data_IF_036525336666
#
_entry.id   IF_036525336666
#
_cell.length_a   1.000
_cell.length_b   1.000
_cell.length_c   1.000
_cell.angle_alpha   90.00
_cell.angle_beta   90.00
_cell.angle_gamma   90.00
#
_symmetry.space_group_name_H-M   'P 1'
#
loop_
_entity.id
_entity.type
_entity.pdbx_description
1 polymer ?
#
# COMPACT_ATOMS: atom_id res chain seq x y z
N UNK A 1 1.31 -10.98 28.80
CA UNK A 1 0.13 -10.91 27.57
C UNK A 1 0.13 -11.83 26.39
N UNK A 2 -0.52 -12.08 26.07
CA UNK A 2 0.04 -12.96 24.60
C UNK A 2 -0.19 -11.55 23.47
N UNK A 3 0.98 -11.95 22.74
CA UNK A 3 1.82 -10.89 21.61
C UNK A 3 0.71 -11.81 20.65
N UNK A 4 -0.60 -10.60 20.21
CA UNK A 4 -1.14 -10.62 19.10
C UNK A 4 0.06 -10.93 17.86
N UNK A 5 -0.86 -11.25 17.16
CA UNK A 5 0.33 -12.07 15.57
C UNK A 5 0.28 -11.05 14.55
N UNK A 6 -0.73 -10.33 14.80
CA UNK A 6 -0.78 -8.74 13.71
C UNK A 6 -0.66 -7.66 14.63
N UNK A 7 0.71 -7.61 15.32
CA UNK A 7 0.45 -6.20 16.39
C UNK A 7 0.53 -5.13 15.99
N UNK A 8 -0.39 -3.90 16.51
CA UNK A 8 -0.05 -2.72 15.55
C UNK A 8 1.61 -2.17 16.33
N UNK A 9 2.14 -1.74 14.87
CA UNK A 9 3.86 -0.99 15.11
C UNK A 9 3.61 -0.21 15.84
N UNK A 10 4.37 0.24 16.41
CA UNK A 10 5.03 1.08 18.01
C UNK A 10 4.81 2.70 17.01
N UNK A 11 4.71 2.64 15.69
CA UNK A 11 4.67 4.59 14.77
C UNK A 11 3.21 4.69 14.58
N UNK A 12 2.42 3.79 15.09
CA UNK A 12 1.06 4.35 14.86
C UNK A 12 0.57 3.99 16.13
N UNK A 13 0.57 3.46 17.43
CA UNK A 13 -0.16 3.93 18.68
C UNK A 13 -0.15 4.85 19.30
N UNK A 14 0.21 6.33 18.77
CA UNK A 14 -0.53 7.64 18.53
C UNK A 14 -1.28 8.12 18.11
N UNK A 15 -1.77 7.30 16.97
CA UNK A 15 -2.87 8.14 16.20
C UNK A 15 -3.64 6.63 15.65
N UNK A 16 -3.46 5.59 16.05
CA UNK A 16 -4.71 4.23 15.92
C UNK A 16 -5.01 3.33 16.63
N UNK A 17 -5.70 2.88 16.85
CA UNK A 17 -6.11 1.42 17.48
C UNK A 17 -6.02 0.41 17.06
N UNK A 18 -5.62 -0.91 18.07
CA UNK A 18 -5.15 -1.91 17.84
C UNK A 18 -6.87 -2.33 16.38
N UNK A 19 -7.74 -2.26 17.05
CA UNK A 19 -8.84 -2.73 16.00
C UNK A 19 -9.41 -2.21 14.75
N UNK A 20 -8.52 -0.82 14.65
CA UNK A 20 -8.81 -0.28 13.42
C UNK A 20 -7.95 -0.69 12.53
N UNK A 21 -6.76 -1.32 12.91
CA UNK A 21 -5.55 -2.07 12.21
C UNK A 21 -6.22 -2.98 11.89
N UNK A 22 -6.72 -3.77 12.51
CA UNK A 22 -6.87 -5.43 12.16
C UNK A 22 -7.75 -5.01 10.62
N UNK A 23 -9.25 -4.61 11.17
CA UNK A 23 -10.11 -4.31 9.91
C UNK A 23 -9.44 -3.37 8.73
N UNK A 24 -8.31 -2.27 9.20
CA UNK A 24 -7.85 -2.43 7.69
C UNK A 24 -7.03 -3.56 6.67
N UNK A 25 -6.28 -4.30 7.97
CA UNK A 25 -5.42 -5.02 7.17
C UNK A 25 -6.32 -6.51 6.97
N UNK A 26 -7.32 -6.73 6.99
CA UNK A 26 -8.16 -7.63 6.77
C UNK A 26 -8.67 -6.82 5.60
N UNK A 27 -9.03 -5.81 5.61
CA UNK A 27 -9.79 -5.34 3.85
C UNK A 27 -8.88 -5.05 2.72
N UNK A 28 -7.47 -5.00 3.26
CA UNK A 28 -6.43 -4.63 2.09
C UNK A 28 -6.11 -6.40 1.45
N UNK A 29 -6.01 -7.09 2.72
CA UNK A 29 -5.55 -8.52 2.21
C UNK A 29 -6.82 -9.08 2.13
N UNK A 30 -8.01 -9.23 1.58
CA UNK A 30 -9.26 -9.24 0.94
C UNK A 30 -9.27 -8.95 -0.89
N UNK A 31 -9.00 -7.33 -0.60
CA UNK A 31 -8.77 -6.63 -1.70
C UNK A 31 -7.93 -7.39 -2.91
N UNK A 32 -6.30 -7.66 -2.20
CA UNK A 32 -5.63 -7.60 -3.32
C UNK A 32 -5.87 -9.49 -3.60
N UNK A 33 -6.22 -10.07 -2.63
CA UNK A 33 -6.30 -11.92 -2.82
C UNK A 33 -7.78 -11.89 -4.04
N UNK A 34 -8.85 -11.10 -3.95
CA UNK A 34 -9.63 -11.11 -4.80
C UNK A 34 -9.12 -10.74 -6.21
N UNK A 35 -8.44 -9.44 -6.38
CA UNK A 35 -7.72 -9.27 -7.51
C UNK A 35 -6.88 -10.21 -8.17
N UNK A 36 -6.02 -10.64 -7.52
CA UNK A 36 -4.87 -11.77 -8.17
C UNK A 36 -5.26 -12.65 -8.26
N UNK A 37 -6.95 -13.33 -7.94
CA UNK A 37 -7.11 -14.69 -8.33
C UNK A 37 -7.82 -14.49 -9.47
N UNK A 38 -8.72 -13.62 -9.34
CA UNK A 38 -9.12 -12.55 -10.59
C UNK A 38 -7.82 -12.89 -11.74
N UNK A 39 -7.06 -12.50 -11.21
CA UNK A 39 -5.06 -12.58 -12.53
C UNK A 39 -4.87 -13.73 -12.53
N UNK A 40 -5.66 -15.06 -11.76
CA UNK A 40 -4.49 -16.44 -12.65
C UNK A 40 -3.81 -16.49 -10.98
N UNK A 41 -3.80 -16.01 -10.31
CA UNK A 41 -2.83 -16.82 -9.08
C UNK A 41 -3.79 -17.52 -7.91
N UNK A 42 -4.29 -18.66 -8.55
CA UNK A 42 -5.17 -19.35 -7.84
C UNK A 42 -4.55 -20.31 -6.48
N UNK A 43 -3.00 -20.04 -6.01
CA UNK A 43 -2.58 -20.47 -4.53
C UNK A 43 -2.52 -19.91 -3.81
N UNK A 44 -2.63 -18.46 -4.04
CA UNK A 44 -2.79 -17.24 -3.06
C UNK A 44 -3.79 -17.58 -2.15
N UNK A 45 -3.69 -17.36 -0.36
CA UNK A 45 -4.17 -17.27 0.82
C UNK A 45 -4.14 -16.27 1.12
N UNK A 46 -5.34 -16.08 1.77
CA UNK A 46 -5.52 -14.59 2.37
C UNK A 46 -4.96 -14.48 3.72
N UNK A 47 -4.41 -15.40 3.89
CA UNK A 47 -3.14 -15.84 5.54
C UNK A 47 -2.04 -15.61 5.32
N UNK A 48 -1.04 -16.01 4.20
CA UNK A 48 -0.54 -15.21 3.23
C UNK A 48 -0.69 -13.58 2.85
N UNK A 49 -1.20 -13.49 1.95
CA UNK A 49 -1.82 -11.80 2.16
C UNK A 49 -1.49 -11.14 3.43
N UNK A 50 -2.32 -11.72 4.22
CA UNK A 50 -2.24 -10.71 5.61
C UNK A 50 -1.02 -10.83 6.22
N UNK A 51 -0.30 -11.40 6.20
CA UNK A 51 0.88 -11.84 7.11
C UNK A 51 2.26 -10.95 6.14
N UNK A 52 1.85 -11.24 4.90
CA UNK A 52 2.98 -10.01 3.99
C UNK A 52 2.82 -8.75 4.32
N UNK A 53 1.54 -8.49 4.13
CA UNK A 53 1.02 -6.81 4.11
C UNK A 53 1.27 -6.37 5.73
N UNK A 54 1.38 -7.25 6.70
CA UNK A 54 1.25 -6.95 7.93
C UNK A 54 3.30 -6.44 7.99
N UNK A 55 3.70 -7.73 7.39
CA UNK A 55 5.33 -7.08 7.65
C UNK A 55 5.64 -5.97 6.50
N UNK A 56 5.38 -6.15 5.78
CA UNK A 56 5.41 -4.81 4.91
C UNK A 56 4.75 -3.27 5.63
N UNK A 57 4.32 -3.35 6.60
CA UNK A 57 3.81 -2.29 7.48
C UNK A 57 4.51 -1.73 8.04
N UNK A 58 5.12 -3.34 8.88
CA UNK A 58 6.21 -3.41 10.11
C UNK A 58 7.83 -2.76 9.23
N UNK A 59 8.17 -3.13 8.25
CA UNK A 59 9.33 -3.12 7.37
C UNK A 59 9.77 -1.33 7.17
N UNK A 60 8.73 -0.90 6.68
CA UNK A 60 8.44 0.46 6.17
C UNK A 60 8.58 1.39 7.08
N UNK A 61 8.21 1.04 8.17
CA UNK A 61 9.17 2.17 10.12
C UNK A 61 8.28 3.34 9.77
N UNK A 62 6.56 3.47 8.90
CA UNK A 62 5.83 4.44 8.53
C UNK A 62 6.39 5.64 7.21
N UNK A 63 7.37 5.11 6.54
CA UNK A 63 7.59 5.78 5.62
C UNK A 63 7.73 5.03 3.93
N UNK A 64 7.28 5.79 3.00
CA UNK A 64 7.52 4.94 1.56
C UNK A 64 8.54 4.74 1.51
N UNK A 65 8.79 3.01 1.17
CA UNK A 65 9.64 2.42 0.70
C UNK A 65 10.39 2.46 -0.96
N UNK A 66 9.51 3.36 -1.46
CA UNK A 66 10.50 4.26 -3.11
C UNK A 66 10.79 5.13 -2.79
N UNK A 67 10.40 6.71 -2.03
CA UNK A 67 10.50 7.46 -1.72
C UNK A 67 11.47 7.61 -0.78
N UNK A 68 11.21 7.34 0.65
CA UNK A 68 11.29 7.81 1.54
C UNK A 68 10.39 8.79 2.25
N UNK A 69 9.64 9.34 1.83
CA UNK A 69 8.77 10.37 2.64
C UNK A 69 7.87 9.79 3.96
N UNK A 70 7.50 10.20 4.68
CA UNK A 70 6.89 10.09 5.75
C UNK A 70 5.60 10.07 5.28
N UNK A 71 4.75 9.14 5.50
CA UNK A 71 3.41 8.50 5.11
C UNK A 71 2.33 9.24 5.94
N UNK A 72 1.44 9.58 5.77
CA UNK A 72 0.24 10.11 6.55
C UNK A 72 -0.83 8.83 6.67
N UNK A 73 -0.44 7.97 7.55
CA UNK A 73 -1.44 7.42 8.15
C UNK A 73 -3.35 7.51 8.70
N UNK A 74 -3.24 8.47 8.98
CA UNK A 74 -4.40 9.29 9.39
C UNK A 74 -5.32 9.63 8.18
N UNK A 75 -4.63 8.83 7.40
CA UNK A 75 -5.84 9.29 5.82
C UNK A 75 -6.03 7.67 5.94
N UNK A 76 -5.53 6.77 6.97
CA UNK A 76 -6.66 5.55 6.42
C UNK A 76 -7.46 5.15 6.66
N UNK A 77 -8.47 4.82 6.06
CA UNK A 77 -10.17 4.78 5.79
C UNK A 77 -11.02 5.94 5.26
N UNK A 78 -10.02 7.20 4.81
CA UNK A 78 -10.82 8.20 4.63
C UNK A 78 -10.94 8.64 3.00
N UNK A 79 -10.29 7.71 1.85
CA UNK A 79 -10.80 7.69 0.65
C UNK A 79 -12.26 7.85 0.40
N UNK A 80 -13.17 8.17 -0.44
CA UNK A 80 -14.36 7.97 -0.70
C UNK A 80 -14.58 7.90 -2.07
N UNK A 81 -15.00 6.91 -2.93
CA UNK A 81 -14.95 7.44 -3.85
C UNK A 81 -15.84 7.81 -5.15
N UNK A 82 -16.89 8.81 -3.74
CA UNK A 82 -18.29 9.34 -5.00
C UNK A 82 -17.43 10.51 -4.79
N UNK A 83 -16.55 11.06 -3.47
CA UNK A 83 -15.77 12.57 -3.41
C UNK A 83 -15.24 12.78 -5.17
N UNK A 84 -14.67 11.25 -5.28
CA UNK A 84 -13.67 11.40 -7.03
C UNK A 84 -14.63 12.08 -8.30
N UNK A 85 -15.42 12.14 -8.34
CA UNK A 85 -16.04 12.39 -9.47
C UNK A 85 -16.47 14.06 -9.48
N UNK A 86 -16.40 14.93 -8.53
CA UNK A 86 -16.49 15.94 -8.42
C UNK A 86 -14.81 16.41 -7.75
N UNK A 87 -14.49 16.81 -8.53
CA UNK A 87 -12.93 17.51 -8.25
C UNK A 87 -11.58 16.75 -8.63
N UNK A 88 -11.95 15.82 -9.50
CA UNK A 88 -10.68 14.47 -9.02
C UNK A 88 -9.04 15.07 -9.03
N UNK A 89 -8.59 15.39 -9.38
CA UNK A 89 -7.31 16.63 -9.53
C UNK A 89 -6.78 17.05 -8.18
N UNK A 90 -7.63 18.19 -7.46
CA UNK A 90 -7.54 18.44 -6.01
C UNK A 90 -7.63 17.39 -4.98
N UNK A 91 -8.77 16.54 -4.99
CA UNK A 91 -9.32 15.58 -4.20
C UNK A 91 -7.68 14.88 -3.93
N UNK A 92 -7.66 13.78 -5.11
CA UNK A 92 -6.49 13.09 -5.34
C UNK A 92 -5.07 13.43 -4.79
N UNK A 93 -5.04 14.77 -4.95
CA UNK A 93 -3.65 15.52 -4.20
C UNK A 93 -3.67 15.46 -2.84
N UNK A 94 -4.91 15.50 -2.03
CA UNK A 94 -5.06 15.57 -0.55
C UNK A 94 -4.67 14.37 -0.02
N UNK A 95 -5.10 13.07 -0.68
CA UNK A 95 -4.39 11.50 -0.27
C UNK A 95 -2.97 11.21 -1.28
N UNK A 96 -1.99 12.54 -1.35
CA UNK A 96 -0.96 11.86 -2.10
C UNK A 96 -0.14 11.15 -0.97
N UNK A 97 0.16 11.11 -0.01
CA UNK A 97 0.59 10.49 1.35
C UNK A 97 -0.23 9.25 1.88
N UNK A 98 -1.35 8.75 1.61
CA UNK A 98 -2.06 8.16 1.63
C UNK A 98 -1.39 6.75 1.86
N UNK A 99 -0.83 5.85 2.58
CA UNK A 99 -0.37 4.64 2.81
C UNK A 99 -1.19 3.78 2.05
N UNK A 100 -0.39 2.73 0.85
CA UNK A 100 -0.72 1.85 0.22
C UNK A 100 -0.07 0.67 0.31
N UNK A 101 -0.44 -0.22 -0.33
CA UNK A 101 -0.01 -1.71 -0.60
C UNK A 101 0.35 -1.82 -1.85
N UNK A 102 1.39 -1.80 -2.48
CA UNK A 102 2.04 -1.92 -3.58
C UNK A 102 2.73 -3.48 -3.39
N UNK A 103 2.28 -4.21 -4.68
CA UNK A 103 2.79 -5.53 -5.00
C UNK A 103 4.49 -5.38 -5.27
N UNK A 104 5.12 -6.09 -5.10
CA UNK A 104 6.75 -6.55 -5.82
C UNK A 104 6.49 -7.44 -6.35
N UNK A 105 6.98 -7.23 -8.00
CA UNK A 105 6.30 -7.94 -9.22
C UNK A 105 5.41 -8.20 -9.69
N UNK A 106 4.80 -9.08 -10.43
CA UNK A 106 3.98 -9.12 -11.53
C UNK A 106 2.24 -9.46 -10.92
N UNK A 107 2.78 -10.04 -9.58
CA UNK A 107 1.70 -10.30 -8.44
C UNK A 107 0.55 -11.94 -8.83
N UNK A 108 1.55 -12.38 -9.59
CA UNK A 108 1.81 -13.79 -9.72
C UNK A 108 2.55 -14.71 -8.50
N UNK A 109 1.97 -15.54 -7.96
CA UNK A 109 2.86 -16.43 -7.28
C UNK A 109 2.78 -15.83 -5.69
N UNK A 110 3.81 -15.92 -5.13
CA UNK A 110 4.08 -15.58 -3.11
C UNK A 110 3.89 -14.47 -3.14
N UNK A 111 3.14 -14.33 -2.18
CA UNK A 111 3.04 -12.73 -1.44
C UNK A 111 3.81 -11.85 -0.91
N UNK A 112 4.20 -10.64 -2.03
CA UNK A 112 5.42 -9.80 -1.81
C UNK A 112 4.85 -8.28 -2.07
N UNK A 113 5.15 -7.70 -0.74
CA UNK A 113 4.37 -6.51 -1.05
C UNK A 113 5.18 -5.33 -0.72
N UNK A 114 5.48 -4.12 -0.62
CA UNK A 114 5.95 -2.58 -0.11
C UNK A 114 4.33 -1.99 -0.13
N UNK A 115 4.88 -1.04 1.80
CA UNK A 115 4.11 -0.27 1.72
C UNK A 115 4.42 1.38 1.35
N UNK A 116 4.03 2.48 -0.11
CA UNK A 116 4.22 3.41 -0.49
C UNK A 116 3.20 4.21 -0.61
N UNK A 117 3.30 5.32 -0.71
CA UNK A 117 2.54 6.25 -0.89
C UNK A 117 1.18 6.41 -2.37
N UNK A 118 -0.16 6.96 -1.77
CA UNK A 118 -0.70 6.32 -2.78
C UNK A 118 -0.27 7.18 -3.98
N UNK A 119 -0.02 8.13 -4.14
CA UNK A 119 0.47 8.76 -5.26
C UNK A 119 2.24 8.25 -5.90
N UNK A 120 2.82 7.38 -4.96
CA UNK A 120 3.79 6.66 -5.69
C UNK A 120 3.52 5.04 -6.52
N UNK A 121 2.43 4.65 -5.42
CA UNK A 121 1.48 3.94 -6.41
C UNK A 121 0.91 4.01 -7.80
N UNK A 122 0.67 4.97 -7.64
CA UNK A 122 -0.33 5.57 -8.97
C UNK A 122 0.31 5.42 -9.94
N UNK A 123 1.80 6.43 -10.03
CA UNK A 123 2.69 6.67 -10.73
C UNK A 123 3.57 5.32 -11.24
N UNK A 124 4.02 4.66 -10.29
CA UNK A 124 4.35 3.19 -10.45
C UNK A 124 3.94 2.45 -11.51
N UNK A 125 2.31 2.39 -11.20
CA UNK A 125 1.52 1.34 -12.06
C UNK A 125 1.69 0.24 -12.12
N UNK A 126 2.25 -0.63 -13.75
CA UNK A 126 2.75 -1.50 -13.80
C UNK A 126 4.11 -1.73 -13.34
N UNK A 127 4.88 -0.79 -13.88
CA UNK A 127 6.33 -0.89 -14.05
C UNK A 127 6.80 -1.80 -13.06
N UNK A 128 7.74 -2.07 -13.28
CA UNK A 128 8.79 -2.34 -11.88
C UNK A 128 9.46 -1.72 -11.32
N UNK A 129 10.25 -1.53 -10.29
CA UNK A 129 10.59 -0.54 -9.54
C UNK A 129 12.20 -0.06 -10.87
N UNK A 130 12.91 -0.76 -11.45
CA UNK A 130 13.43 -0.12 -12.34
C UNK A 130 13.58 0.08 -13.48
N UNK A 131 12.07 -0.28 -14.15
CA UNK A 131 11.64 0.82 -15.27
C UNK A 131 11.23 1.67 -14.65
N UNK A 132 10.29 2.13 -13.61
CA UNK A 132 10.24 3.04 -12.88
C UNK A 132 11.17 4.47 -12.83
N UNK A 133 12.35 3.99 -12.51
CA UNK A 133 13.59 4.76 -11.83
C UNK A 133 14.38 4.91 -13.49
N UNK A 134 14.02 4.06 -14.49
CA UNK A 134 14.45 4.60 -16.05
C UNK A 134 13.43 5.73 -16.34
N UNK A 135 11.94 5.12 -16.20
CA UNK A 135 11.22 6.56 -16.68
C UNK A 135 11.59 7.97 -15.61
N UNK A 136 11.56 7.75 -14.08
CA UNK A 136 11.99 8.97 -13.80
C UNK A 136 12.73 9.73 -14.40
N UNK A 137 13.95 8.75 -14.65
CA UNK A 137 15.51 9.41 -15.15
C UNK A 137 15.29 10.17 -16.61
N UNK A 138 14.63 9.70 -17.67
CA UNK A 138 14.38 9.89 -18.63
C UNK A 138 13.65 11.10 -18.70
N UNK A 139 12.25 11.22 -17.60
CA UNK A 139 11.71 12.61 -17.37
C UNK A 139 12.67 13.90 -17.26
N UNK A 140 13.66 13.35 -15.97
CA UNK A 140 14.56 14.29 -15.38
C UNK A 140 15.73 15.08 -16.72
N UNK A 141 16.30 14.15 -17.53
CA UNK A 141 16.05 14.48 -18.32
C UNK A 141 15.69 15.09 -19.95
N UNK A 142 14.63 15.42 -20.21
CA UNK A 142 14.16 15.50 -21.06
C UNK A 142 14.24 17.06 -21.14
N UNK A 143 15.33 17.93 -22.38
CA UNK A 143 14.81 19.43 -22.27
C UNK A 143 13.63 20.03 -22.75
#
# INVERSE_FOLDING_TARGET
>A
MKQRKYQLPDFLTDSHEQDHYDKWLQRKSQSHLKRDRKRGNKSATGKEYKEAIHKAVCDCGGFDAYTGEKLNWGLLSKWNNNEVQEGRREYRRKFALLPSVDHVGDGIGQADFEICSWRTNDAKSDLSLDEFKELCRKVLEKK
#
